data_IF_155919138643
#
_entry.id   IF_155919138643
#
_cell.length_a   1.000
_cell.length_b   1.000
_cell.length_c   1.000
_cell.angle_alpha   90.00
_cell.angle_beta   90.00
_cell.angle_gamma   90.00
#
_symmetry.space_group_name_H-M   'P 1'
#
loop_
_entity.id
_entity.type
_entity.pdbx_description
1 polymer ?
#
# COMPACT_ATOMS: atom_id res chain seq x y z
N UNK A 1 -19.00 18.07 -5.89
CA UNK A 1 -19.58 16.70 -6.23
C UNK A 1 -19.60 15.66 -5.70
N UNK A 2 -20.46 14.54 -6.78
CA UNK A 2 -21.22 13.78 -6.24
C UNK A 2 -19.96 12.60 -7.01
N UNK A 3 -19.31 11.35 -5.97
CA UNK A 3 -18.59 10.68 -6.36
C UNK A 3 -19.03 9.59 -5.94
N UNK A 4 -18.95 8.29 -6.77
CA UNK A 4 -19.16 7.11 -6.73
C UNK A 4 -18.21 6.28 -6.74
N UNK A 5 -17.46 5.78 -5.22
CA UNK A 5 -16.30 4.89 -5.19
C UNK A 5 -16.88 3.48 -5.68
N UNK A 6 -16.13 2.50 -6.52
CA UNK A 6 -16.40 1.04 -6.72
C UNK A 6 -15.12 0.33 -6.67
N UNK A 7 -15.47 -0.95 -5.53
CA UNK A 7 -14.56 -1.35 -5.03
C UNK A 7 -15.06 -2.90 -4.39
N UNK A 8 -14.16 -3.83 -5.28
CA UNK A 8 -14.18 -5.40 -4.61
C UNK A 8 -14.33 -5.52 -3.36
N UNK A 9 -13.54 -4.66 -2.51
CA UNK A 9 -12.87 -5.09 -1.12
C UNK A 9 -13.19 -3.54 -0.53
N UNK A 10 -14.34 -3.10 0.40
CA UNK A 10 -14.43 -2.39 1.76
C UNK A 10 -14.07 -2.69 3.22
N UNK A 11 -14.23 -1.86 3.73
CA UNK A 11 -14.73 -2.26 5.69
C UNK A 11 -15.87 -3.34 5.03
N UNK A 12 -16.33 -4.06 6.34
CA UNK A 12 -15.06 -4.13 7.71
C UNK A 12 -14.17 -5.26 7.13
N UNK A 13 -13.59 -5.76 5.96
CA UNK A 13 -12.64 -6.21 5.77
C UNK A 13 -11.23 -5.21 5.45
N UNK A 14 -9.79 -5.89 6.44
CA UNK A 14 -8.74 -5.20 6.56
C UNK A 14 -7.97 -5.56 5.84
N UNK A 15 -7.68 -4.40 5.00
CA UNK A 15 -6.13 -4.53 3.82
C UNK A 15 -5.68 -3.56 3.44
N UNK A 16 -4.93 -3.27 2.88
CA UNK A 16 -3.92 -1.97 2.34
C UNK A 16 -5.34 -1.23 1.29
N UNK A 17 -5.79 -1.62 0.32
CA UNK A 17 -6.84 -0.92 -0.33
C UNK A 17 -8.04 -0.98 -0.14
N UNK A 18 -8.55 -1.46 1.29
CA UNK A 18 -9.82 -1.43 1.75
C UNK A 18 -9.45 -0.02 3.07
N UNK A 19 -8.38 0.23 3.61
CA UNK A 19 -7.88 1.33 3.94
C UNK A 19 -8.07 2.50 3.48
N UNK A 20 -6.99 2.26 2.71
CA UNK A 20 -6.93 3.57 1.76
C UNK A 20 -8.36 4.28 1.19
N UNK A 21 -8.85 3.02 0.32
CA UNK A 21 -10.41 3.58 -0.22
C UNK A 21 -11.16 4.27 1.12
N UNK A 22 -11.02 3.88 2.33
CA UNK A 22 -12.00 4.39 3.36
C UNK A 22 -11.70 5.95 3.67
N UNK A 23 -10.40 5.72 3.94
CA UNK A 23 -9.63 7.49 4.31
C UNK A 23 -10.12 8.39 3.19
N UNK A 24 -9.51 7.92 1.64
CA UNK A 24 -9.73 8.40 0.67
C UNK A 24 -11.42 9.37 0.85
N UNK A 25 -12.08 8.04 1.06
CA UNK A 25 -13.57 8.97 1.16
C UNK A 25 -14.40 9.38 2.00
N UNK A 26 -13.31 9.08 3.30
CA UNK A 26 -13.22 10.58 4.37
C UNK A 26 -12.66 11.70 3.90
N UNK A 27 -11.43 11.61 3.36
CA UNK A 27 -10.94 12.75 3.06
C UNK A 27 -11.72 13.66 1.73
N UNK A 28 -12.55 13.12 1.20
CA UNK A 28 -13.05 13.81 -0.10
C UNK A 28 -14.39 14.47 0.63
N UNK A 29 -15.37 13.70 1.71
CA UNK A 29 -16.50 14.01 2.25
C UNK A 29 -15.94 15.78 2.84
N UNK A 30 -14.66 15.42 3.86
CA UNK A 30 -14.46 16.80 4.62
C UNK A 30 -14.03 17.41 3.48
N UNK A 31 -13.51 17.47 2.40
CA UNK A 31 -13.41 18.23 1.21
C UNK A 31 -14.68 19.44 0.74
N UNK A 32 -16.22 18.35 1.09
CA UNK A 32 -17.53 18.97 0.85
C UNK A 32 -17.56 18.31 -0.03
N UNK A 33 -17.06 17.25 -0.95
CA UNK A 33 -17.91 16.01 -1.99
C UNK A 33 -19.13 14.99 -1.04
N UNK A 34 -20.17 14.87 -2.53
CA UNK A 34 -20.88 14.02 -1.97
C UNK A 34 -20.66 12.25 -2.06
N UNK A 35 -19.75 11.61 -1.16
CA UNK A 35 -19.09 10.54 -1.63
C UNK A 35 -20.21 9.21 -0.94
N UNK A 36 -20.23 7.98 -2.00
CA UNK A 36 -21.02 6.80 -1.67
C UNK A 36 -20.06 5.98 -2.30
N UNK A 37 -20.48 4.91 -1.70
CA UNK A 37 -19.06 3.74 -1.83
C UNK A 37 -20.25 2.34 -2.34
N UNK A 38 -19.84 1.67 -3.65
CA UNK A 38 -20.21 0.33 -3.77
C UNK A 38 -19.30 -0.39 -3.86
N UNK A 39 -19.77 -2.23 -3.02
CA UNK A 39 -19.37 -2.69 -2.52
C UNK A 39 -19.05 -4.56 -2.79
N UNK A 40 -18.60 -5.39 -3.31
CA UNK A 40 -19.18 -6.80 -3.29
C UNK A 40 -18.72 -7.36 -2.29
N UNK A 41 -18.04 -6.33 -1.00
CA UNK A 41 -17.40 -6.70 0.83
C UNK A 41 -19.00 -6.80 1.36
N UNK A 42 -19.24 -8.21 1.94
CA UNK A 42 -20.29 -7.92 3.05
C UNK A 42 -20.29 -7.40 4.33
N UNK A 43 -21.07 -7.28 4.86
CA UNK A 43 -20.77 -6.46 6.37
C UNK A 43 -22.29 -5.66 6.83
N UNK A 44 -22.20 -4.91 7.41
CA UNK A 44 -23.08 -4.33 8.30
C UNK A 44 -24.08 -3.00 7.04
N UNK A 45 -24.68 -2.65 7.31
CA UNK A 45 -25.67 -1.03 6.61
C UNK A 45 -24.89 -0.22 7.06
N UNK A 46 -24.42 0.67 6.55
CA UNK A 46 -23.41 1.61 6.33
C UNK A 46 -24.37 2.87 5.61
N UNK A 47 -24.72 3.88 6.03
CA UNK A 47 -25.32 5.07 5.03
C UNK A 47 -23.88 5.71 4.36
N UNK A 48 -24.55 5.54 3.21
CA UNK A 48 -23.93 5.95 1.27
C UNK A 48 -22.92 4.95 1.45
N UNK A 49 -23.02 3.44 1.71
CA UNK A 49 -22.42 2.67 1.36
C UNK A 49 -23.26 0.85 0.48
N UNK A 50 -23.36 0.49 -0.36
CA UNK A 50 -23.94 -0.22 -1.03
C UNK A 50 -23.62 -1.57 -1.38
N UNK A 51 -23.72 -2.55 -0.43
CA UNK A 51 -23.13 -3.99 -0.61
C UNK A 51 -24.05 -4.74 -1.57
N UNK A 52 -23.14 -4.75 -2.86
CA UNK A 52 -23.93 -5.92 -3.63
C UNK A 52 -23.25 -7.35 -3.88
N UNK A 53 -23.90 -8.18 -2.62
CA UNK A 53 -22.96 -9.29 -2.62
C UNK A 53 -24.44 -10.69 -3.15
N UNK A 54 -23.37 -11.99 -3.56
CA UNK A 54 -23.95 -12.56 -3.88
C UNK A 54 -22.85 -14.04 -3.32
N UNK A 55 -23.56 -14.67 -2.61
CA UNK A 55 -22.87 -15.75 -2.02
C UNK A 55 -22.32 -17.08 -3.04
N UNK A 56 -21.34 -16.79 -3.39
CA UNK A 56 -20.96 -17.81 -4.34
C UNK A 56 -19.53 -18.39 -3.43
N UNK A 57 -19.34 -19.90 -4.06
CA UNK A 57 -18.16 -20.74 -3.57
C UNK A 57 -16.68 -20.09 -3.37
N UNK A 58 -16.07 -20.16 -2.88
CA UNK A 58 -14.64 -19.31 -2.17
C UNK A 58 -14.73 -17.88 -1.73
N UNK A 59 -16.00 -16.86 -1.52
CA UNK A 59 -16.04 -15.42 -1.53
C UNK A 59 -15.67 -14.47 -2.27
N UNK A 60 -15.48 -15.30 -3.85
CA UNK A 60 -15.46 -14.81 -4.86
C UNK A 60 -16.22 -13.05 -5.41
N UNK A 61 -15.49 -11.81 -5.61
CA UNK A 61 -16.02 -10.94 -5.39
C UNK A 61 -16.89 -10.50 -7.40
N UNK A 62 -17.76 -11.62 -7.23
CA UNK A 62 -18.68 -11.23 -8.45
C UNK A 62 -20.20 -11.64 -8.66
N UNK A 63 -20.74 -10.81 -8.97
CA UNK A 63 -22.05 -11.12 -8.99
C UNK A 63 -22.33 -11.06 -10.28
N UNK A 64 -23.76 -11.91 -10.79
CA UNK A 64 -24.26 -12.56 -12.07
C UNK A 64 -24.74 -11.19 -12.88
N UNK A 65 -25.35 -10.80 -11.94
CA UNK A 65 -26.32 -9.23 -12.46
C UNK A 65 -25.58 -8.12 -11.91
N UNK A 66 -24.06 -8.36 -11.83
CA UNK A 66 -23.40 -6.95 -11.35
C UNK A 66 -23.61 -5.74 -11.97
N UNK A 67 -23.21 -5.51 -13.27
CA UNK A 67 -23.36 -4.46 -14.29
C UNK A 67 -24.47 -4.04 -14.12
N UNK A 68 -25.91 -4.43 -13.56
CA UNK A 68 -27.01 -4.32 -14.40
C UNK A 68 -27.17 -3.82 -12.56
N UNK A 69 -27.10 -4.50 -11.39
CA UNK A 69 -27.02 -3.73 -10.51
C UNK A 69 -26.62 -2.38 -10.41
N UNK A 70 -25.17 -2.31 -10.74
CA UNK A 70 -24.67 -0.77 -10.53
C UNK A 70 -24.88 0.30 -11.62
N UNK A 71 -25.59 -0.50 -12.82
CA UNK A 71 -25.95 0.31 -13.60
C UNK A 71 -27.13 1.11 -13.00
N UNK A 72 -27.90 0.63 -12.52
CA UNK A 72 -29.31 1.12 -11.86
C UNK A 72 -28.89 1.77 -10.96
N UNK A 73 -28.16 1.28 -9.87
CA UNK A 73 -27.44 2.44 -8.73
C UNK A 73 -26.84 3.45 -9.13
N UNK A 74 -25.93 3.93 -10.56
CA UNK A 74 -25.25 4.80 -11.12
C UNK A 74 -26.24 5.61 -12.01
N UNK A 75 -27.40 5.07 -12.19
CA UNK A 75 -28.75 6.23 -12.81
C UNK A 75 -29.22 6.84 -11.75
N UNK A 76 -29.60 6.32 -10.45
CA UNK A 76 -30.51 6.37 -9.39
C UNK A 76 -29.99 7.53 -8.79
N UNK A 77 -28.46 7.40 -8.50
CA UNK A 77 -27.26 8.11 -7.83
C UNK A 77 -27.06 9.52 -8.36
N UNK A 78 -26.72 9.32 -10.18
CA UNK A 78 -26.30 10.48 -10.90
C UNK A 78 -25.17 11.16 -10.39
N UNK A 79 -23.92 10.31 -10.39
CA UNK A 79 -22.95 10.50 -9.49
C UNK A 79 -21.62 11.73 -10.66
N UNK A 80 -20.78 12.22 -10.39
CA UNK A 80 -20.57 13.04 -11.32
C UNK A 80 -19.49 12.81 -12.10
N UNK A 81 -18.87 11.69 -11.60
CA UNK A 81 -17.49 10.85 -11.66
C UNK A 81 -17.98 9.56 -11.03
N UNK A 82 -17.42 8.34 -11.64
CA UNK A 82 -17.10 7.30 -10.96
C UNK A 82 -15.92 6.58 -11.05
N UNK A 83 -15.48 6.77 -9.37
CA UNK A 83 -13.80 6.06 -9.29
C UNK A 83 -14.07 4.52 -8.81
N UNK A 84 -13.15 3.50 -9.80
CA UNK A 84 -13.20 2.57 -9.58
C UNK A 84 -11.79 2.18 -8.83
N UNK A 85 -11.48 1.18 -7.79
CA UNK A 85 -10.59 0.95 -7.31
C UNK A 85 -10.41 -0.48 -7.62
N UNK A 86 -8.98 -1.19 -7.92
CA UNK A 86 -8.57 -2.40 -8.50
C UNK A 86 -7.39 -2.90 -7.71
N UNK A 87 -7.63 -4.19 -7.38
CA UNK A 87 -6.45 -4.72 -6.84
C UNK A 87 -5.79 -5.68 -8.84
N UNK A 88 -5.17 -6.68 -8.24
CA UNK A 88 -4.73 -7.15 -9.33
C UNK A 88 -6.02 -8.03 -10.22
N UNK A 89 -6.82 -8.83 -9.88
CA UNK A 89 -7.63 -9.08 -10.47
C UNK A 89 -9.15 -8.56 -9.41
N UNK A 90 -9.82 -7.56 -10.68
CA UNK A 90 -10.77 -7.20 -9.64
C UNK A 90 -12.37 -7.10 -10.39
N UNK A 91 -13.14 -8.62 -10.35
CA UNK A 91 -14.05 -8.42 -11.67
C UNK A 91 -15.48 -7.75 -10.79
N UNK A 92 -15.28 -7.29 -10.15
CA UNK A 92 -16.63 -6.35 -9.05
C UNK A 92 -16.60 -5.20 -9.87
N UNK A 93 -14.98 -4.42 -9.81
CA UNK A 93 -14.82 -3.52 -10.12
C UNK A 93 -14.47 -2.90 -11.81
N UNK A 94 -14.43 -4.11 -12.44
CA UNK A 94 -14.66 -4.19 -13.15
C UNK A 94 -15.91 -3.62 -14.45
N UNK A 95 -17.24 -4.54 -13.83
CA UNK A 95 -18.55 -4.31 -13.64
C UNK A 95 -18.72 -2.95 -13.42
N UNK A 96 -18.57 -2.79 -12.71
CA UNK A 96 -18.41 -0.82 -12.00
C UNK A 96 -17.76 -0.15 -13.34
N UNK A 97 -16.49 -0.43 -14.03
CA UNK A 97 -16.27 0.58 -14.85
C UNK A 97 -17.44 0.06 -15.78
N UNK A 98 -17.91 -0.97 -16.36
CA UNK A 98 -18.47 -1.13 -18.21
C UNK A 98 -20.22 -0.55 -17.42
N UNK A 99 -20.51 -0.57 -16.05
CA UNK A 99 -21.82 -0.22 -15.60
C UNK A 99 -21.65 1.59 -16.11
N UNK A 100 -20.76 2.14 -15.68
CA UNK A 100 -20.25 3.89 -15.84
C UNK A 100 -20.30 3.65 -17.40
N UNK A 101 -19.44 3.49 -18.20
CA UNK A 101 -19.12 3.62 -19.18
C UNK A 101 -20.64 3.49 -20.16
N UNK A 102 -21.57 2.87 -19.69
CA UNK A 102 -22.69 2.25 -20.35
C UNK A 102 -23.55 3.48 -19.96
N UNK A 103 -23.36 4.24 -19.01
CA UNK A 103 -23.86 5.35 -18.36
C UNK A 103 -24.06 6.54 -19.12
N UNK A 104 -22.67 6.63 -19.77
CA UNK A 104 -22.29 7.78 -20.34
C UNK A 104 -21.10 8.34 -19.44
N UNK A 105 -21.05 8.52 -17.71
CA UNK A 105 -20.80 8.81 -16.99
C UNK A 105 -18.65 9.28 -16.52
N UNK A 106 -17.83 9.87 -16.70
CA UNK A 106 -16.46 10.01 -16.58
C UNK A 106 -16.30 9.00 -15.58
N UNK A 107 -15.18 7.96 -15.74
CA UNK A 107 -14.44 7.28 -15.46
C UNK A 107 -12.99 7.20 -15.17
N UNK A 108 -12.27 7.34 -13.50
CA UNK A 108 -11.22 7.12 -13.14
C UNK A 108 -10.82 5.80 -12.55
N UNK A 109 -9.97 4.66 -13.20
CA UNK A 109 -9.57 3.67 -12.43
C UNK A 109 -8.11 3.73 -11.77
N UNK A 110 -8.23 3.83 -10.55
CA UNK A 110 -7.10 2.88 -9.13
C UNK A 110 -6.52 2.09 -9.43
N UNK A 111 -5.64 1.62 -9.86
CA UNK A 111 -5.23 0.44 -9.80
C UNK A 111 -4.08 0.29 -8.63
N UNK A 112 -4.22 -0.08 -7.73
CA UNK A 112 -3.71 -0.35 -6.12
C UNK A 112 -2.57 -1.35 -6.15
N UNK A 113 -2.37 -2.57 -6.60
CA UNK A 113 -1.63 -3.54 -7.09
C UNK A 113 -0.45 -3.39 -8.62
N UNK A 114 0.87 -4.23 -8.26
CA UNK A 114 1.81 -4.05 -9.34
C UNK A 114 1.34 -5.71 -10.15
N UNK A 115 1.22 -5.43 -11.38
CA UNK A 115 0.47 -6.44 -12.58
C UNK A 115 2.24 -6.94 -12.94
N UNK A 116 2.44 -8.34 -12.63
CA UNK A 116 3.21 -9.33 -13.03
C UNK A 116 2.44 -9.75 -14.68
N UNK A 117 3.84 -10.64 -15.05
CA UNK A 117 3.49 -10.83 -16.35
C UNK A 117 2.27 -11.37 -16.76
N UNK A 118 1.71 -12.85 -16.08
CA UNK A 118 0.19 -13.13 -16.14
C UNK A 118 -0.78 -11.89 -16.09
N UNK A 119 -0.81 -11.17 -14.87
CA UNK A 119 -1.59 -9.88 -14.79
C UNK A 119 -1.47 -9.27 -16.07
N UNK A 120 -0.72 -8.90 -16.25
CA UNK A 120 0.01 -8.08 -17.88
C UNK A 120 -1.25 -9.09 -18.65
N UNK A 121 -0.63 -10.35 -19.15
CA UNK A 121 -0.92 -10.85 -20.38
C UNK A 121 -2.57 -10.85 -20.32
N UNK A 122 -3.50 -11.24 -19.11
CA UNK A 122 -4.69 -11.04 -18.82
C UNK A 122 -4.99 -9.85 -19.46
N UNK A 123 -4.61 -8.79 -19.12
CA UNK A 123 -4.99 -7.02 -19.37
C UNK A 123 -5.08 -6.79 -20.99
N UNK A 124 -4.09 -7.66 -21.47
CA UNK A 124 -3.92 -7.42 -22.62
C UNK A 124 -5.13 -8.23 -23.67
N UNK A 125 -5.04 -9.35 -23.06
CA UNK A 125 -6.60 -10.04 -23.43
C UNK A 125 -7.44 -9.24 -23.56
N UNK A 126 -7.87 -8.80 -22.70
CA UNK A 126 -8.96 -8.04 -22.21
C UNK A 126 -9.15 -6.95 -22.57
N UNK A 127 -7.86 -6.27 -23.16
CA UNK A 127 -7.79 -5.04 -24.18
C UNK A 127 -8.30 -5.15 -25.62
N UNK A 128 -7.87 -6.22 -26.23
CA UNK A 128 -8.02 -7.07 -27.55
C UNK A 128 -9.89 -7.57 -27.38
N UNK A 129 -10.37 -7.86 -26.26
CA UNK A 129 -11.61 -8.87 -26.56
C UNK A 129 -12.79 -7.23 -25.89
N UNK A 130 -12.39 -6.76 -25.00
CA UNK A 130 -13.39 -5.48 -24.93
C UNK A 130 -12.97 -4.17 -25.87
N UNK A 131 -11.73 -3.89 -26.02
CA UNK A 131 -11.42 -2.67 -26.69
C UNK A 131 -11.57 -1.41 -25.72
N UNK A 132 -11.73 -1.97 -23.84
CA UNK A 132 -11.51 -1.17 -22.97
C UNK A 132 -11.11 0.20 -22.88
N UNK A 133 -10.04 0.46 -23.76
CA UNK A 133 -8.74 1.53 -23.89
C UNK A 133 -9.34 2.46 -24.85
N UNK A 134 -10.36 2.31 -25.34
CA UNK A 134 -11.56 3.51 -26.32
C UNK A 134 -12.71 3.77 -25.46
N UNK A 135 -12.66 3.33 -23.96
CA UNK A 135 -13.92 3.49 -23.36
C UNK A 135 -13.76 5.24 -22.18
N UNK A 136 -12.66 6.06 -22.89
CA UNK A 136 -12.84 7.29 -22.46
C UNK A 136 -12.12 7.38 -21.09
N UNK A 137 -11.50 6.42 -20.37
CA UNK A 137 -10.98 6.10 -19.07
C UNK A 137 -9.82 7.01 -18.82
N UNK A 138 -9.77 7.47 -17.47
CA UNK A 138 -8.43 7.70 -16.67
C UNK A 138 -8.15 7.41 -15.76
N UNK A 139 -6.93 6.53 -16.29
CA UNK A 139 -6.04 4.96 -15.35
C UNK A 139 -5.11 6.39 -14.19
N UNK A 140 -5.27 5.36 -12.92
CA UNK A 140 -4.03 6.30 -12.01
C UNK A 140 -3.33 4.89 -11.13
N UNK A 141 -2.25 5.02 -11.23
CA UNK A 141 -1.34 4.45 -9.91
C UNK A 141 -1.21 4.42 -8.91
N UNK A 142 -0.45 3.75 -7.98
CA UNK A 142 -0.37 4.49 -6.51
C UNK A 142 1.39 4.59 -6.32
N UNK A 143 2.41 4.18 -7.67
CA UNK A 143 3.23 4.01 -7.32
C UNK A 143 3.91 5.09 -8.98
N UNK A 144 4.68 4.93 -9.70
CA UNK A 144 5.92 4.84 -10.58
C UNK A 144 5.74 3.81 -10.93
N UNK A 145 6.50 2.89 -10.05
CA UNK A 145 6.69 1.36 -10.15
C UNK A 145 5.54 0.45 -10.44
N UNK A 146 4.17 1.42 -9.79
CA UNK A 146 2.90 0.54 -10.38
C UNK A 146 2.81 0.78 -11.87
N UNK A 147 2.96 1.87 -11.76
CA UNK A 147 2.11 3.15 -13.82
C UNK A 147 2.73 2.16 -14.73
N UNK A 148 4.24 2.14 -14.33
CA UNK A 148 5.06 1.56 -15.63
C UNK A 148 4.47 0.32 -16.65
N UNK A 149 4.12 -0.52 -15.95
CA UNK A 149 3.47 -1.79 -16.39
C UNK A 149 1.86 -2.11 -17.03
N UNK A 150 0.85 -0.94 -15.89
CA UNK A 150 -0.12 -0.37 -17.00
C UNK A 150 -0.01 0.37 -17.81
N UNK A 151 1.13 1.38 -17.65
CA UNK A 151 0.71 2.25 -19.28
C UNK A 151 1.23 1.65 -20.43
N UNK A 152 2.19 0.28 -20.15
CA UNK A 152 2.43 -0.68 -21.08
C UNK A 152 1.58 -1.61 -21.60
N UNK A 153 0.56 -1.83 -20.94
CA UNK A 153 -0.98 -2.14 -21.59
C UNK A 153 -2.01 -1.51 -22.19
N UNK A 154 -2.01 -0.15 -21.40
CA UNK A 154 -3.13 0.66 -21.72
C UNK A 154 -3.15 1.40 -23.00
N UNK A 155 -1.72 1.63 -23.23
CA UNK A 155 -1.19 2.49 -24.68
C UNK A 155 -1.97 3.68 -24.65
N UNK A 156 -1.31 4.37 -25.41
CA UNK A 156 -1.32 6.19 -25.45
C UNK A 156 -2.97 6.63 -25.25
N UNK A 157 -3.81 5.64 -25.16
CA UNK A 157 -5.37 5.87 -25.54
C UNK A 157 -5.85 6.51 -23.84
N UNK A 158 -5.19 6.12 -23.10
CA UNK A 158 -5.25 5.67 -22.00
C UNK A 158 -4.44 6.40 -21.13
N UNK A 159 -4.74 7.71 -20.23
CA UNK A 159 -3.68 8.87 -19.90
C UNK A 159 -3.59 7.86 -18.67
N UNK A 160 -2.13 7.66 -17.64
CA UNK A 160 -2.64 6.71 -16.27
C UNK A 160 -1.29 7.97 -15.58
N UNK A 161 -1.84 8.15 -14.72
CA UNK A 161 -1.25 9.31 -13.67
C UNK A 161 -0.51 8.70 -12.16
N UNK A 162 0.02 8.68 -11.82
CA UNK A 162 0.54 8.36 -10.55
C UNK A 162 0.16 9.60 -9.06
N UNK A 163 -0.68 9.16 -8.52
CA UNK A 163 -1.69 9.44 -7.34
C UNK A 163 -1.22 8.63 -6.16
N UNK A 164 -0.77 9.46 -5.38
CA UNK A 164 0.54 8.12 -4.37
C UNK A 164 -0.60 8.11 -3.15
N UNK A 165 -0.81 6.80 -2.47
CA UNK A 165 -1.89 6.58 -1.02
C UNK A 165 -1.86 7.88 -0.01
N UNK A 166 -2.54 8.23 0.04
CA UNK A 166 -2.72 9.66 1.76
C UNK A 166 -2.46 8.49 3.05
N UNK A 167 -1.37 9.46 3.70
CA UNK A 167 -1.62 9.33 5.04
C UNK A 167 -1.47 10.62 5.85
N UNK A 168 -2.11 10.32 7.17
CA UNK A 168 -2.09 11.44 8.34
C UNK A 168 -0.78 11.66 8.64
N UNK A 169 0.20 12.19 8.79
CA UNK A 169 1.39 12.87 9.16
C UNK A 169 1.48 13.30 10.37
N UNK A 170 0.20 13.92 10.47
CA UNK A 170 0.14 14.34 12.22
C UNK A 170 -0.14 13.03 13.22
N UNK A 171 -0.91 11.91 12.84
CA UNK A 171 -1.35 11.31 13.26
C UNK A 171 -0.04 10.35 13.73
N UNK A 172 1.26 10.06 12.70
CA UNK A 172 1.72 8.61 12.74
C UNK A 172 3.19 9.62 13.46
N UNK A 173 3.52 11.13 13.21
CA UNK A 173 4.73 11.76 13.92
C UNK A 173 4.51 11.84 15.43
N UNK A 174 3.25 12.09 16.34
CA UNK A 174 3.06 12.22 16.94
C UNK A 174 3.14 11.60 17.97
N UNK A 175 3.38 10.13 17.93
CA UNK A 175 3.80 8.68 17.91
C UNK A 175 5.21 8.76 18.53
N UNK A 176 6.14 9.16 18.44
CA UNK A 176 7.24 9.30 18.74
C UNK A 176 7.77 9.86 19.56
N UNK A 177 8.06 9.54 20.52
CA UNK A 177 8.32 10.07 21.98
C UNK A 177 9.79 11.07 20.97
N UNK A 178 9.93 12.26 22.00
CA UNK A 178 11.24 13.15 22.17
C UNK A 178 12.01 12.22 22.11
N UNK A 179 13.25 12.09 21.35
CA UNK A 179 14.48 11.49 21.88
C UNK A 179 14.88 12.02 23.25
N UNK A 180 14.56 10.72 24.16
CA UNK A 180 15.03 11.36 25.96
C UNK A 180 16.58 11.42 25.37
N UNK A 181 16.33 13.06 25.49
CA UNK A 181 17.52 13.66 26.37
C UNK A 181 18.73 13.44 27.23
N UNK A 182 17.52 12.38 27.83
CA UNK A 182 18.27 12.17 29.36
C UNK A 182 19.33 10.89 29.61
N UNK A 183 19.17 10.23 28.55
CA UNK A 183 19.72 8.63 28.88
C UNK A 183 20.72 8.24 27.67
N UNK A 184 21.39 8.76 27.01
CA UNK A 184 22.21 8.59 25.93
C UNK A 184 23.27 7.65 25.56
N UNK A 185 23.55 7.30 27.02
CA UNK A 185 24.10 5.93 27.42
C UNK A 185 23.44 4.38 27.44
N UNK A 186 21.95 4.50 27.89
CA UNK A 186 20.87 3.09 27.50
C UNK A 186 20.94 2.94 26.39
N UNK A 187 20.60 4.06 25.51
CA UNK A 187 20.40 3.63 23.98
C UNK A 187 21.88 3.14 23.35
N UNK A 188 23.27 3.19 23.75
CA UNK A 188 24.41 3.03 23.48
C UNK A 188 24.48 1.52 22.98
N UNK A 189 23.93 0.90 24.38
CA UNK A 189 23.83 -1.04 24.69
C UNK A 189 22.94 -1.25 24.39
N UNK A 190 21.69 -0.96 23.58
CA UNK A 190 20.47 -0.96 23.44
C UNK A 190 20.55 -2.10 22.09
N UNK A 191 19.74 -3.61 21.86
CA UNK A 191 20.29 -4.02 20.73
C UNK A 191 19.92 -3.29 19.40
N UNK A 192 19.75 -3.20 18.19
CA UNK A 192 19.65 -2.44 17.25
C UNK A 192 17.76 -3.07 16.90
N UNK A 193 17.18 -2.32 17.10
CA UNK A 193 15.79 -3.20 16.90
C UNK A 193 15.04 -3.28 14.83
N UNK A 194 14.90 -4.13 14.37
CA UNK A 194 14.58 -4.33 13.28
C UNK A 194 13.07 -4.89 13.11
N UNK A 195 12.18 -3.70 12.23
CA UNK A 195 11.14 -3.95 12.09
C UNK A 195 10.60 -3.96 10.97
N UNK A 196 9.64 -4.97 11.04
CA UNK A 196 9.03 -5.53 9.43
C UNK A 196 6.86 -5.69 9.51
N UNK A 197 6.14 -4.71 9.06
CA UNK A 197 4.60 -4.98 8.99
C UNK A 197 4.46 -5.29 7.60
N UNK A 198 3.71 -6.52 7.98
CA UNK A 198 2.65 -6.92 6.68
C UNK A 198 2.07 -7.99 6.40
N UNK A 199 1.16 -8.32 5.16
CA UNK A 199 0.51 -9.73 5.12
C UNK A 199 1.68 -10.78 5.51
N UNK A 200 1.44 -12.28 5.85
CA UNK A 200 2.28 -12.85 5.60
C UNK A 200 1.79 -14.15 4.82
N UNK A 201 2.19 -13.44 3.07
CA UNK A 201 0.98 -14.05 2.48
C UNK A 201 2.21 -14.46 1.34
N UNK A 202 1.85 -15.44 0.70
CA UNK A 202 3.67 -16.30 -0.09
C UNK A 202 3.94 -15.44 -1.27
N UNK A 203 3.08 -14.25 -1.89
CA UNK A 203 3.40 -13.34 -2.74
C UNK A 203 4.53 -12.20 -2.05
N UNK A 204 4.49 -12.18 -0.68
CA UNK A 204 5.53 -10.85 -0.12
C UNK A 204 6.57 -11.57 0.50
N UNK A 205 6.53 -13.06 0.09
CA UNK A 205 8.08 -13.79 -0.10
C UNK A 205 8.38 -13.83 1.83
N UNK A 206 7.45 -13.64 2.96
CA UNK A 206 8.00 -13.83 4.18
C UNK A 206 8.95 -14.62 4.43
N UNK A 207 9.03 -15.44 3.95
CA UNK A 207 10.36 -16.62 4.75
C UNK A 207 11.73 -16.03 4.24
N UNK A 208 11.57 -15.09 2.97
CA UNK A 208 12.61 -14.86 2.29
C UNK A 208 13.28 -13.31 3.06
N UNK A 209 12.33 -12.41 4.10
CA UNK A 209 12.39 -11.63 4.91
C UNK A 209 13.45 -12.34 6.20
N UNK A 210 12.47 -13.24 6.44
CA UNK A 210 13.76 -14.31 7.52
C UNK A 210 15.44 -14.41 7.17
N UNK A 211 15.17 -14.68 6.19
CA UNK A 211 16.29 -14.85 5.35
C UNK A 211 17.50 -13.86 5.38
N UNK A 212 16.90 -12.52 4.39
CA UNK A 212 17.18 -11.66 4.93
C UNK A 212 18.00 -11.35 6.22
N UNK A 213 17.11 -11.13 7.14
CA UNK A 213 17.32 -10.69 8.41
C UNK A 213 18.58 -11.64 9.12
N UNK A 214 18.41 -12.79 8.64
CA UNK A 214 19.68 -13.76 9.39
C UNK A 214 20.99 -13.15 8.57
N UNK A 215 21.12 -13.45 7.31
CA UNK A 215 22.14 -13.06 6.41
C UNK A 215 22.79 -11.66 6.76
N UNK A 216 21.65 -11.16 6.95
CA UNK A 216 22.50 -9.30 7.74
C UNK A 216 22.67 -9.20 8.52
N UNK A 217 22.23 -10.34 9.88
CA UNK A 217 22.83 -10.54 11.39
C UNK A 217 24.35 -11.20 11.01
N UNK A 218 24.46 -12.04 10.25
CA UNK A 218 25.85 -12.33 9.90
C UNK A 218 27.09 -11.60 9.18
N UNK A 219 26.35 -10.45 8.89
CA UNK A 219 27.85 -8.97 8.92
C UNK A 219 27.53 -8.15 9.59
N UNK A 220 27.16 -8.25 10.99
CA UNK A 220 27.17 -7.60 12.03
C UNK A 220 27.99 -7.78 12.74
N UNK A 221 29.29 -7.14 13.16
CA UNK A 221 29.89 -7.45 14.38
C UNK A 221 28.96 -8.24 15.60
N UNK A 222 29.61 -8.90 16.47
CA UNK A 222 28.84 -10.14 17.36
C UNK A 222 29.06 -8.72 18.31
N UNK A 223 29.38 -7.80 18.60
CA UNK A 223 29.62 -7.16 20.00
C UNK A 223 28.31 -5.59 19.56
N UNK A 224 27.45 -5.97 18.06
CA UNK A 224 26.20 -5.09 18.10
C UNK A 224 25.36 -5.82 17.99
N UNK A 225 24.11 -6.35 19.18
CA UNK A 225 23.23 -6.94 19.30
C UNK A 225 21.97 -6.09 18.80
N UNK A 226 21.32 -7.08 17.64
CA UNK A 226 20.19 -7.11 16.68
C UNK A 226 18.81 -7.98 17.57
N UNK A 227 17.67 -7.17 17.32
CA UNK A 227 16.48 -7.77 17.56
C UNK A 227 15.70 -7.94 16.55
N UNK A 228 14.99 -8.62 16.22
CA UNK A 228 13.64 -8.32 14.93
C UNK A 228 12.16 -8.21 15.56
N UNK A 229 11.28 -7.41 15.07
CA UNK A 229 9.73 -7.97 15.37
C UNK A 229 9.23 -7.62 13.37
N UNK A 230 8.68 -8.71 13.71
CA UNK A 230 7.56 -9.17 12.02
C UNK A 230 6.58 -9.45 12.54
N UNK A 231 5.52 -7.95 12.63
CA UNK A 231 4.18 -7.86 12.43
C UNK A 231 3.60 -8.70 11.33
N UNK A 232 2.38 -8.94 11.42
CA UNK A 232 1.49 -9.35 10.54
C UNK A 232 1.01 -11.04 11.00
N UNK A 233 0.08 -11.21 10.00
CA UNK A 233 -0.24 -12.79 9.83
C UNK A 233 -0.89 -12.76 8.42
N UNK A 234 -1.13 -14.08 7.69
CA UNK A 234 -1.37 -14.76 7.21
C UNK A 234 -0.76 -16.89 6.64
N UNK A 235 -0.91 -16.96 5.65
CA UNK A 235 -0.88 -18.60 5.52
C UNK A 235 0.50 -19.11 5.58
N UNK A 236 1.64 -17.96 5.42
CA UNK A 236 3.02 -18.42 5.61
C UNK A 236 3.31 -18.37 6.63
N UNK A 237 3.10 -17.49 8.23
CA UNK A 237 3.27 -17.99 9.68
C UNK A 237 3.95 -19.13 9.87
N UNK A 238 3.08 -20.58 9.84
CA UNK A 238 3.30 -21.76 9.94
C UNK A 238 4.81 -22.15 9.60
N UNK A 239 5.20 -21.72 8.42
CA UNK A 239 6.42 -21.89 7.54
C UNK A 239 7.39 -20.95 8.05
N UNK A 240 7.12 -20.01 8.41
CA UNK A 240 8.08 -18.55 8.84
C UNK A 240 8.69 -19.49 10.76
N UNK A 241 7.77 -19.89 11.19
CA UNK A 241 7.76 -19.89 12.85
C UNK A 241 8.69 -21.74 12.64
N UNK A 242 8.81 -22.68 11.58
CA UNK A 242 9.52 -23.73 11.00
C UNK A 242 10.99 -23.28 10.80
N UNK A 243 11.06 -22.09 10.14
CA UNK A 243 12.44 -21.40 9.74
C UNK A 243 13.03 -20.82 10.73
N UNK A 244 12.54 -20.23 11.70
CA UNK A 244 12.87 -19.63 12.56
C UNK A 244 13.50 -20.57 14.02
N UNK A 245 12.82 -21.71 13.72
CA UNK A 245 13.63 -23.00 14.94
C UNK A 245 14.63 -23.59 14.41
N UNK A 246 14.21 -23.19 13.06
CA UNK A 246 15.49 -24.57 12.29
C UNK A 246 16.81 -23.77 12.30
N UNK A 247 16.47 -22.44 11.93
CA UNK A 247 17.95 -21.44 11.98
C UNK A 247 18.24 -20.93 13.44
N UNK A 248 18.19 -21.25 14.43
CA UNK A 248 18.03 -20.62 16.12
C UNK A 248 18.25 -19.25 16.00
N UNK A 249 16.72 -18.95 15.52
CA UNK A 249 16.19 -17.21 14.98
C UNK A 249 14.98 -16.91 16.59
N UNK A 250 14.87 -18.01 17.21
CA UNK A 250 13.64 -17.99 17.90
C UNK A 250 14.00 -16.12 19.49
N UNK A 251 15.26 -16.71 19.60
CA UNK A 251 16.10 -15.70 20.52
C UNK A 251 15.96 -13.98 20.32
N UNK A 252 16.01 -13.98 19.15
CA UNK A 252 16.13 -12.47 18.64
C UNK A 252 15.27 -12.18 17.30
N UNK A 253 14.34 -13.05 17.05
CA UNK A 253 13.37 -12.39 16.28
C UNK A 253 12.10 -13.05 16.55
N UNK A 254 10.85 -11.84 16.55
CA UNK A 254 9.56 -12.22 16.95
C UNK A 254 8.64 -12.01 15.99
N UNK A 255 7.61 -12.81 16.33
CA UNK A 255 6.34 -12.93 15.55
C UNK A 255 5.27 -13.05 16.25
N UNK A 256 4.89 -11.42 16.44
CA UNK A 256 3.55 -11.63 17.50
C UNK A 256 2.26 -11.69 17.36
N UNK A 257 2.08 -11.94 15.88
CA UNK A 257 1.21 -11.23 14.69
C UNK A 257 0.28 -10.21 14.42
N UNK A 258 -0.85 -10.41 14.29
CA UNK A 258 -1.49 -8.48 14.07
C UNK A 258 -1.59 -7.64 15.35
N UNK A 259 -1.12 -6.20 14.48
CA UNK A 259 -1.24 -5.31 15.38
C UNK A 259 -2.53 -4.35 15.03
N UNK A 260 -3.19 -3.93 15.80
CA UNK A 260 -3.81 -1.89 15.61
C UNK A 260 -2.87 -1.29 15.09
N UNK A 261 -3.48 -0.29 14.70
CA UNK A 261 -2.62 0.91 13.89
C UNK A 261 -1.88 1.58 14.93
N UNK A 262 -2.82 1.31 16.03
CA UNK A 262 -2.08 2.50 17.85
C UNK A 262 -0.73 1.28 18.04
N UNK A 263 -0.83 -0.03 17.67
CA UNK A 263 0.13 -0.84 18.36
C UNK A 263 1.29 -0.59 17.29
N UNK A 264 1.08 -0.46 16.12
CA UNK A 264 2.24 -0.61 15.28
C UNK A 264 3.04 0.80 15.16
N UNK A 265 2.14 2.19 15.73
CA UNK A 265 2.35 3.18 16.17
C UNK A 265 3.60 3.28 16.69
N UNK A 266 3.08 2.47 18.10
CA UNK A 266 4.15 2.54 19.26
C UNK A 266 5.13 1.43 19.54
N UNK A 267 5.20 0.94 18.30
CA UNK A 267 6.67 -0.23 17.95
C UNK A 267 7.28 0.42 17.08
N UNK A 268 7.33 1.14 16.26
CA UNK A 268 7.74 2.59 15.64
C UNK A 268 8.20 3.11 15.90
N UNK A 269 7.51 3.88 17.58
CA UNK A 269 8.72 4.93 18.44
C UNK A 269 9.65 3.90 18.81
N UNK A 270 9.80 2.40 18.73
CA UNK A 270 10.84 1.82 19.10
C UNK A 270 12.28 1.64 18.37
N UNK A 271 11.72 1.30 16.78
CA UNK A 271 12.43 0.94 16.07
C UNK A 271 13.51 1.70 15.62
N UNK A 272 14.47 1.10 15.05
CA UNK A 272 15.66 1.53 14.68
C UNK A 272 16.08 1.67 13.24
N UNK A 273 15.20 0.54 12.24
CA UNK A 273 15.33 0.43 10.83
C UNK A 273 13.91 -0.30 10.56
N UNK A 274 13.40 -0.19 9.51
CA UNK A 274 12.14 -0.29 8.94
C UNK A 274 12.25 -1.16 7.61
N UNK A 275 12.25 -2.68 7.58
CA UNK A 275 12.51 -3.49 6.34
C UNK A 275 10.87 -3.59 5.70
N UNK A 276 11.04 -3.76 4.12
CA UNK A 276 9.91 -3.52 3.57
C UNK A 276 10.63 -4.93 2.06
N UNK A 277 10.93 -5.86 2.22
CA UNK A 277 12.02 -5.94 1.03
C UNK A 277 11.19 -7.32 -0.27
N UNK A 278 9.81 -7.00 -0.24
CA UNK A 278 9.12 -7.14 -0.87
C UNK A 278 9.21 -6.90 -2.46
N UNK A 279 9.15 -8.17 -3.08
CA UNK A 279 9.64 -7.62 -4.73
C UNK A 279 8.36 -7.24 -5.62
N UNK A 280 7.33 -6.91 -5.30
CA UNK A 280 6.07 -6.66 -5.75
C UNK A 280 5.36 -5.54 -4.22
N UNK A 281 5.76 -5.01 -3.90
CA UNK A 281 5.54 -3.53 -3.06
C UNK A 281 4.99 -2.40 -4.23
N UNK A 282 3.48 -2.46 -4.29
CA UNK A 282 2.91 -1.35 -5.20
C UNK A 282 3.22 0.16 -4.69
N UNK A 283 3.00 -0.13 -3.32
CA UNK A 283 3.30 1.47 -2.66
C UNK A 283 4.15 1.48 -1.61
N UNK A 284 3.78 0.34 -0.05
CA UNK A 284 4.17 0.30 0.68
C UNK A 284 4.00 1.11 1.75
N UNK A 285 2.42 0.89 2.47
CA UNK A 285 1.89 1.95 3.41
C UNK A 285 2.88 2.12 4.76
N UNK A 286 3.00 0.62 5.23
CA UNK A 286 3.69 0.56 6.30
C UNK A 286 5.75 0.88 6.33
N UNK A 287 5.86 1.25 5.24
CA UNK A 287 7.13 1.77 4.72
C UNK A 287 6.77 3.16 5.12
N UNK A 288 6.11 3.97 4.55
CA UNK A 288 5.69 5.31 4.47
C UNK A 288 5.16 5.72 6.18
N UNK A 289 4.36 5.12 6.81
CA UNK A 289 4.21 4.90 8.51
C UNK A 289 5.50 5.02 8.88
N UNK A 290 6.54 4.10 8.56
CA UNK A 290 7.08 4.11 9.13
C UNK A 290 8.65 5.27 8.94
N UNK A 291 8.88 5.82 8.08
CA UNK A 291 9.11 7.05 7.40
C UNK A 291 9.09 8.03 7.83
N UNK A 292 7.58 8.27 8.24
CA UNK A 292 6.79 9.47 8.62
C UNK A 292 6.90 9.13 10.04
N UNK A 293 7.11 8.44 10.89
CA UNK A 293 7.39 8.10 12.17
C UNK A 293 9.40 7.74 12.68
N UNK A 294 10.01 8.65 11.43
CA UNK A 294 11.27 8.89 11.63
C UNK A 294 11.93 7.35 11.92
N UNK A 295 12.01 6.68 11.45
CA UNK A 295 12.72 4.98 11.33
C UNK A 295 12.78 5.29 9.79
N UNK A 296 14.42 5.02 9.59
CA UNK A 296 15.18 4.75 8.54
C UNK A 296 14.39 3.44 7.60
N UNK A 297 13.96 3.52 6.68
CA UNK A 297 13.58 2.74 5.51
C UNK A 297 14.70 1.86 4.97
N UNK A 298 14.70 0.24 4.76
CA UNK A 298 15.06 -0.51 3.45
C UNK A 298 14.37 -1.33 2.62
N UNK A 299 14.63 -0.73 1.21
CA UNK A 299 13.27 -1.58 0.53
C UNK A 299 13.59 -1.81 -0.72
N UNK A 300 13.30 -2.27 -1.67
CA UNK A 300 13.78 -2.85 -3.29
C UNK A 300 13.56 -1.38 -3.56
N UNK A 301 14.38 -1.15 -4.41
CA UNK A 301 14.70 0.52 -5.40
C UNK A 301 13.36 -0.55 -6.48
N UNK A 302 13.17 -1.20 -7.01
CA UNK A 302 11.96 -1.18 -8.21
C UNK A 302 10.47 -1.42 -7.26
N UNK A 303 10.43 -1.12 -6.38
CA UNK A 303 8.90 -0.65 -5.23
C UNK A 303 8.58 0.26 -5.03
N UNK A 304 6.94 0.08 -5.30
CA UNK A 304 6.73 1.49 -5.02
C UNK A 304 7.40 2.66 -3.52
N UNK A 305 8.17 2.14 -2.60
CA UNK A 305 8.33 2.79 -2.08
C UNK A 305 9.88 3.71 -2.25
N UNK A 306 10.69 3.63 -3.58
CA UNK A 306 11.47 4.61 -4.54
C UNK A 306 10.39 5.47 -4.44
N UNK A 307 9.31 5.94 -4.77
CA UNK A 307 8.71 6.91 -5.16
C UNK A 307 8.99 7.80 -3.53
N UNK A 308 8.84 7.61 -2.59
CA UNK A 308 9.46 8.59 -1.29
C UNK A 308 10.36 8.02 -0.19
N UNK A 309 11.13 7.18 -0.95
CA UNK A 309 12.46 6.79 -0.17
C UNK A 309 13.71 6.66 -1.42
N UNK A 310 14.45 8.06 -1.19
CA UNK A 310 15.79 8.54 -1.34
C UNK A 310 16.91 7.64 -0.76
N UNK A 311 17.58 7.24 -1.69
CA UNK A 311 18.85 6.18 -0.96
C UNK A 311 20.00 7.10 -0.32
N UNK A 312 20.23 7.01 1.39
CA UNK A 312 21.08 7.62 2.00
C UNK A 312 20.12 9.21 2.75
N UNK A 313 18.63 9.34 2.21
CA UNK A 313 17.87 10.28 2.80
C UNK A 313 16.65 10.08 3.89
N UNK A 314 16.33 9.24 3.07
CA UNK A 314 15.08 8.40 3.79
C UNK A 314 15.28 7.28 4.36
N UNK A 315 15.80 6.30 3.80
CA UNK A 315 16.44 5.25 3.97
C UNK A 315 17.76 4.87 2.98
N UNK A 316 17.73 3.21 3.09
CA UNK A 316 18.22 2.39 1.96
C UNK A 316 18.12 1.58 0.50
N UNK A 317 17.85 1.64 -0.86
CA UNK A 317 16.76 0.92 -1.47
C UNK A 317 18.31 -0.03 -1.99
N UNK A 318 17.89 -1.56 -1.89
CA UNK A 318 18.21 -2.47 -2.46
C UNK A 318 17.82 -3.09 -4.10
N UNK A 319 18.53 -3.14 -4.36
CA UNK A 319 18.38 -3.54 -6.27
C UNK A 319 18.31 -5.26 -6.19
N UNK A 320 18.92 -6.09 -5.63
CA UNK A 320 19.24 -6.90 -5.23
C UNK A 320 18.96 -7.74 -3.94
N UNK A 321 18.78 -9.19 -3.84
CA UNK A 321 18.80 -9.48 -2.30
C UNK A 321 19.63 -9.27 -1.43
N UNK A 322 21.20 -9.51 -1.87
CA UNK A 322 22.19 -9.50 -1.15
C UNK A 322 22.48 -7.74 -1.18
N UNK A 323 21.69 -6.55 -2.18
CA UNK A 323 22.06 -5.65 -1.74
C UNK A 323 20.96 -5.00 -0.54
N UNK A 324 20.20 -6.03 -0.65
CA UNK A 324 18.81 -5.81 0.85
C UNK A 324 19.80 -6.03 2.18
N UNK A 325 20.00 -7.27 2.46
CA UNK A 325 20.96 -7.52 3.26
C UNK A 325 22.13 -6.80 3.51
N UNK A 326 23.15 -5.86 2.63
CA UNK A 326 23.98 -5.22 2.59
C UNK A 326 23.32 -3.81 3.26
N UNK A 327 22.35 -3.49 2.96
CA UNK A 327 21.61 -2.02 3.39
C UNK A 327 21.32 -2.44 4.87
N UNK A 328 20.70 -3.75 5.32
CA UNK A 328 20.42 -3.62 6.10
C UNK A 328 21.46 -3.69 7.90
N UNK A 329 22.33 -4.88 7.41
CA UNK A 329 23.80 -4.87 7.74
C UNK A 329 24.51 -3.44 7.68
N UNK A 330 24.13 -2.52 6.83
CA UNK A 330 25.06 -1.14 7.28
C UNK A 330 24.06 -0.19 8.06
N UNK A 331 22.93 0.03 7.89
CA UNK A 331 21.76 0.17 8.82
C UNK A 331 21.96 -0.22 10.49
N UNK A 332 22.08 -1.35 10.79
CA UNK A 332 22.89 -1.99 11.90
C UNK A 332 24.08 -0.97 12.46
N UNK A 333 25.09 -1.63 11.64
CA UNK A 333 26.22 -1.36 12.60
C UNK A 333 26.53 0.35 12.65
N UNK A 334 26.48 1.02 11.37
CA UNK A 334 26.59 2.20 10.99
C UNK A 334 25.55 3.21 12.17
N UNK A 335 26.02 3.69 12.93
CA UNK A 335 24.69 4.45 13.52
C UNK A 335 24.83 6.17 13.33
N UNK A 336 25.74 6.41 13.13
CA UNK A 336 25.89 8.00 12.51
C UNK A 336 24.84 7.82 11.12
N UNK A 337 24.78 7.22 10.59
CA UNK A 337 24.24 7.16 9.19
C UNK A 337 22.58 6.49 9.51
N UNK A 338 22.27 5.90 10.78
CA UNK A 338 21.41 5.75 10.96
C UNK A 338 20.31 7.01 11.56
N UNK A 339 21.20 7.55 12.70
CA UNK A 339 20.88 8.99 13.27
C UNK A 339 20.19 9.69 12.03
N UNK A 340 20.99 10.17 11.17
CA UNK A 340 21.29 10.89 10.33
C UNK A 340 19.84 11.19 9.59
N UNK A 341 19.74 9.55 8.86
CA UNK A 341 18.85 9.06 8.27
C UNK A 341 17.16 9.27 9.14
N UNK A 342 17.41 9.08 10.49
CA UNK A 342 16.16 8.95 11.30
C UNK A 342 16.14 10.62 11.53
N UNK A 343 17.12 11.76 12.01
CA UNK A 343 17.00 13.16 12.02
C UNK A 343 16.10 13.67 10.91
N UNK A 344 16.75 13.22 9.55
CA UNK A 344 16.07 13.73 8.70
C UNK A 344 14.28 13.33 8.44
N UNK A 345 14.18 12.00 8.41
CA UNK A 345 12.68 11.67 8.55
C UNK A 345 11.55 12.25 9.26
N UNK A 346 12.32 12.94 10.86
CA UNK A 346 11.38 13.60 11.77
C UNK A 346 11.79 15.19 11.19
N UNK A 347 12.55 15.48 10.09
CA UNK A 347 12.10 16.97 10.38
C UNK A 347 11.19 17.13 8.75
N UNK A 348 11.68 16.04 8.21
CA UNK A 348 10.51 16.50 6.76
C UNK A 348 9.94 15.28 6.68
N UNK A 349 8.70 15.84 5.26
CA UNK A 349 7.49 14.96 4.78
C UNK A 349 7.25 14.68 3.15
N UNK A 350 6.61 13.38 3.60
CA UNK A 350 6.23 13.07 1.78
C UNK A 350 5.54 14.10 1.38
N UNK A 351 5.38 15.12 0.82
CA UNK A 351 4.68 15.88 0.17
C UNK A 351 3.39 15.24 -0.18
N UNK A 352 3.89 14.34 -1.80
CA UNK A 352 3.15 13.77 -2.21
C UNK A 352 1.92 12.54 -1.91
N UNK A 353 2.42 12.22 -0.21
CA UNK A 353 1.35 11.13 0.32
C UNK A 353 0.53 11.87 0.95
N UNK A 354 0.34 13.51 1.39
CA UNK A 354 -0.44 14.09 2.22
C UNK A 354 -1.76 14.41 1.58
N UNK A 355 -2.90 13.72 2.40
CA UNK A 355 -4.05 14.28 1.87
C UNK A 355 -4.46 15.08 0.67
N UNK A 356 -3.93 16.50 1.39
CA UNK A 356 -4.16 17.83 -0.01
C UNK A 356 -3.63 17.39 -0.89
N UNK A 357 -2.12 16.82 -1.31
CA UNK A 357 -1.74 16.76 -2.77
C UNK A 357 -2.82 15.39 -3.11
N UNK A 358 -3.07 14.74 -2.51
CA UNK A 358 -3.64 13.30 -2.66
C UNK A 358 -5.25 13.63 -3.68
N UNK A 359 -5.91 14.70 -2.88
CA UNK A 359 -7.00 15.07 -3.43
C UNK A 359 -6.96 15.83 -4.42
N UNK A 360 -5.87 16.76 -4.41
CA UNK A 360 -6.01 17.49 -6.09
C UNK A 360 -5.46 16.37 -6.83
N UNK A 361 -4.26 15.80 -6.64
CA UNK A 361 -3.91 14.82 -7.97
C UNK A 361 -5.36 14.06 -8.44
N UNK A 362 -6.27 13.49 -7.52
CA UNK A 362 -7.70 12.96 -8.04
C UNK A 362 -8.60 13.78 -8.05
N UNK A 363 -8.60 15.23 -8.01
CA UNK A 363 -9.48 16.51 -8.97
C UNK A 363 -8.94 16.51 -9.83
N UNK A 364 -7.59 16.68 -10.30
CA UNK A 364 -7.41 16.59 -11.51
C UNK A 364 -7.54 15.79 -12.46
N UNK A 365 -7.59 14.09 -12.15
CA UNK A 365 -7.87 12.93 -12.86
C UNK A 365 -9.65 13.09 -12.98
N UNK A 366 -10.30 13.70 -11.97
CA UNK A 366 -12.11 14.17 -12.49
C UNK A 366 -11.84 14.85 -13.15
N UNK A 367 -11.49 15.85 -13.42
CA UNK A 367 -11.76 16.96 -14.11
C UNK A 367 -11.41 16.59 -15.71
N UNK A 368 -10.08 15.90 -16.04
CA UNK A 368 -9.74 14.91 -17.17
C UNK A 368 -10.70 14.04 -18.02
N UNK A 369 -11.18 13.20 -16.92
CA UNK A 369 -11.74 12.53 -16.88
C UNK A 369 -13.46 13.04 -17.61
N UNK A 370 -13.95 14.06 -16.88
CA UNK A 370 -14.86 14.81 -17.33
C UNK A 370 -14.61 15.46 -18.91
N UNK A 371 -13.24 15.47 -18.96
CA UNK A 371 -13.43 16.18 -20.13
C UNK A 371 -13.50 15.45 -21.35
N UNK A 372 -12.63 14.20 -20.94
CA UNK A 372 -12.76 13.17 -22.25
C UNK A 372 -14.54 12.50 -22.36
N UNK A 373 -15.83 13.21 -21.77
CA UNK A 373 -16.67 12.81 -21.69
C UNK A 373 -18.06 13.95 -22.45
N UNK A 374 -17.38 14.88 -22.32
CA UNK A 374 -17.92 16.25 -23.00
C UNK A 374 -17.56 16.15 -24.31
#
# INVERSE_FOLDING_TARGET
>A
MRILHVSDCYLPRLGGIEVQVADLVRMEREAGHEVEVATATPGEALRGVYRIVTKLPFDLPVHPFGVGHLLRLVKARRPDVVHVHMGAVSPFAWMGVRAAVRAGLPVVVTVHSMWDPVTRGLYRGLRLLFEWHRWGLVGTAVSEAAALPIRAVAGRRVPVHVVSNGLDVSTWRSAVPAPDQDDPVRRADAPVHVVAVGRLAPRKQPVRLLKLLREARALVPAETEMRATVVGDGPARSQMERYLRANGMTGWVSLPGRYSRERIRELLASADVFVAPAPRESFGLAALEARVAGVPVVARAQSGVADFVRPGKEGLLGESFEGLVASVARLVRDRELRESIAAHNRETEPVRCSWPAVLEGFEQCYAEARALRG
#
